data_IF_604377214466
#
_entry.id   IF_604377214466
#
_cell.length_a   1.000
_cell.length_b   1.000
_cell.length_c   1.000
_cell.angle_alpha   90.00
_cell.angle_beta   90.00
_cell.angle_gamma   90.00
#
_symmetry.space_group_name_H-M   'P 1'
#
loop_
_entity.id
_entity.type
_entity.pdbx_description
1 polymer ?
#
# COMPACT_ATOMS: atom_id res chain seq x y z
N UNK A 1 42.75 -5.20 16.23
CA UNK A 1 41.80 -3.72 16.40
C UNK A 1 40.35 -4.07 16.61
N UNK A 2 39.93 -3.35 17.66
CA UNK A 2 38.72 -3.47 18.22
C UNK A 2 37.20 -3.20 17.75
N UNK A 3 36.83 -3.71 17.16
CA UNK A 3 35.43 -3.54 16.80
C UNK A 3 34.54 -2.54 17.74
N UNK A 4 33.52 -1.36 17.44
CA UNK A 4 32.74 -0.85 18.03
C UNK A 4 31.81 -1.03 17.17
N UNK A 5 31.16 -1.92 17.96
CA UNK A 5 29.45 -2.20 17.83
C UNK A 5 28.81 -0.96 18.66
N UNK A 6 28.08 -0.12 17.56
CA UNK A 6 27.35 1.27 18.37
C UNK A 6 25.84 0.63 18.51
N UNK A 7 25.41 0.01 19.74
CA UNK A 7 23.84 -0.61 19.76
C UNK A 7 23.19 0.45 20.39
N UNK A 8 22.66 2.06 19.98
CA UNK A 8 22.11 2.67 20.67
C UNK A 8 20.60 2.03 20.37
N UNK A 9 20.34 1.38 21.51
CA UNK A 9 18.34 0.66 21.55
C UNK A 9 17.50 2.59 21.66
N UNK A 10 17.30 2.99 20.45
CA UNK A 10 16.15 4.02 20.90
C UNK A 10 14.84 3.00 21.29
N UNK A 11 14.93 4.52 22.86
CA UNK A 11 13.42 3.81 23.88
C UNK A 11 12.10 3.33 23.04
N UNK A 12 11.21 2.80 23.31
CA UNK A 12 10.14 2.36 22.69
C UNK A 12 9.33 3.56 23.06
N UNK A 13 8.49 3.38 22.65
CA UNK A 13 7.24 4.91 22.96
C UNK A 13 6.09 4.07 24.01
N UNK A 14 6.27 3.12 24.30
CA UNK A 14 5.54 2.57 25.81
C UNK A 14 6.23 2.87 26.67
N UNK A 15 7.92 3.20 26.47
CA UNK A 15 9.04 3.52 28.14
C UNK A 15 8.35 5.12 28.19
N UNK A 16 8.33 6.02 27.65
CA UNK A 16 7.71 7.48 27.69
C UNK A 16 6.76 7.90 27.76
N UNK A 17 5.56 7.16 27.62
CA UNK A 17 3.79 6.72 27.91
C UNK A 17 3.96 5.89 29.22
N UNK A 18 4.79 5.23 29.53
CA UNK A 18 4.70 4.64 31.07
C UNK A 18 5.07 5.54 32.19
N UNK A 19 6.12 6.57 32.41
CA UNK A 19 6.77 7.35 32.95
C UNK A 19 5.67 8.42 33.84
N UNK A 20 4.59 8.67 32.52
CA UNK A 20 3.70 9.63 32.69
C UNK A 20 2.70 9.28 34.09
N UNK A 21 2.21 8.23 34.82
CA UNK A 21 1.76 7.34 35.69
C UNK A 21 2.61 7.20 36.42
N UNK A 22 2.81 8.04 37.73
CA UNK A 22 3.07 8.07 38.82
C UNK A 22 4.59 8.62 38.89
N UNK A 23 4.63 9.73 40.25
CA UNK A 23 5.28 10.26 41.13
C UNK A 23 4.92 11.19 41.71
N UNK A 24 4.36 11.24 42.59
CA UNK A 24 4.49 11.98 43.68
C UNK A 24 4.95 11.61 45.15
N UNK A 25 6.33 11.57 45.47
CA UNK A 25 6.98 11.00 46.44
C UNK A 25 8.33 11.92 46.64
N UNK A 26 8.55 13.04 47.31
CA UNK A 26 9.71 13.76 47.48
C UNK A 26 10.47 12.43 48.03
N UNK A 27 12.36 12.39 47.81
CA UNK A 27 13.47 12.10 48.28
C UNK A 27 14.34 12.72 47.38
N UNK A 28 14.73 13.71 48.52
CA UNK A 28 16.23 14.06 47.85
C UNK A 28 17.25 12.77 47.91
N UNK A 29 18.08 13.32 46.90
CA UNK A 29 19.29 12.68 46.59
C UNK A 29 19.42 12.25 44.86
N UNK A 30 21.22 13.11 44.82
CA UNK A 30 21.02 13.55 42.81
C UNK A 30 21.37 12.45 42.26
N UNK A 31 20.49 13.02 41.04
CA UNK A 31 20.47 12.31 40.00
C UNK A 31 20.53 13.05 38.81
N UNK A 32 21.90 12.63 37.97
CA UNK A 32 22.04 13.74 36.35
C UNK A 32 20.19 13.46 35.65
N UNK A 33 20.47 14.73 35.63
CA UNK A 33 19.49 15.56 35.22
C UNK A 33 19.63 14.79 33.78
N UNK A 34 18.09 14.30 33.01
CA UNK A 34 18.51 13.31 32.09
C UNK A 34 18.51 14.46 31.03
N UNK A 35 19.56 14.89 30.28
CA UNK A 35 19.44 15.84 28.84
C UNK A 35 17.88 15.74 28.26
N UNK A 36 17.23 16.59 28.40
CA UNK A 36 16.26 16.97 27.86
C UNK A 36 16.57 17.34 26.27
N UNK A 37 16.32 16.20 25.73
CA UNK A 37 16.44 16.23 24.09
C UNK A 37 15.58 17.61 23.81
N UNK A 38 16.34 19.02 23.59
CA UNK A 38 15.50 19.72 22.85
C UNK A 38 14.81 19.35 21.60
N UNK A 39 13.57 18.56 21.31
CA UNK A 39 12.69 18.67 19.49
C UNK A 39 12.99 20.46 19.50
N UNK A 40 14.07 20.24 18.89
CA UNK A 40 14.07 21.74 17.97
C UNK A 40 12.87 22.11 17.52
N UNK A 41 12.18 23.58 17.63
CA UNK A 41 11.10 24.30 17.20
C UNK A 41 10.76 23.52 15.42
N UNK A 42 10.12 22.88 15.68
CA UNK A 42 9.89 22.00 14.42
C UNK A 42 9.17 23.20 13.98
N UNK A 43 10.21 23.39 12.80
CA UNK A 43 10.00 24.95 11.90
C UNK A 43 8.69 24.95 11.22
N UNK A 44 7.74 26.02 11.53
CA UNK A 44 6.29 25.95 10.59
C UNK A 44 6.21 25.49 9.34
N UNK A 45 5.59 24.36 8.83
CA UNK A 45 5.74 24.33 8.04
C UNK A 45 5.59 25.39 7.19
N UNK A 46 5.98 25.47 5.88
CA UNK A 46 6.10 26.14 5.14
C UNK A 46 4.85 26.18 4.17
N UNK A 47 4.22 27.44 4.50
CA UNK A 47 2.57 27.23 3.87
C UNK A 47 2.69 27.04 2.37
N UNK A 48 1.86 26.03 2.14
CA UNK A 48 1.81 25.78 0.82
C UNK A 48 1.30 26.84 0.12
N UNK A 49 1.75 26.45 -1.17
CA UNK A 49 1.67 28.01 -2.34
C UNK A 49 0.49 28.00 -2.74
N UNK A 50 -0.48 28.89 -3.09
CA UNK A 50 -1.79 28.80 -3.37
C UNK A 50 -2.14 28.46 -4.58
N UNK A 51 -1.53 27.96 -5.33
CA UNK A 51 -1.36 26.92 -6.53
C UNK A 51 -0.10 26.20 -6.52
N UNK A 52 -0.51 25.41 -7.44
CA UNK A 52 0.81 24.53 -7.63
C UNK A 52 1.27 24.82 -8.72
N UNK A 53 2.78 24.83 -8.60
CA UNK A 53 4.06 25.12 -9.53
C UNK A 53 3.30 24.73 -11.00
N UNK A 54 3.39 25.85 -12.16
CA UNK A 54 3.10 25.35 -13.40
C UNK A 54 3.67 24.82 -14.00
N UNK A 55 3.24 23.19 -14.90
CA UNK A 55 4.07 22.50 -15.86
C UNK A 55 4.69 21.42 -15.06
N UNK A 56 4.06 20.64 -13.55
CA UNK A 56 4.64 19.50 -13.62
C UNK A 56 3.39 18.21 -13.85
N UNK A 57 3.28 17.28 -14.18
CA UNK A 57 2.60 15.86 -14.13
C UNK A 57 2.84 15.42 -12.85
N UNK A 58 1.77 14.37 -12.44
CA UNK A 58 1.78 13.67 -11.20
C UNK A 58 1.43 12.60 -11.85
N UNK A 59 2.97 11.50 -11.50
CA UNK A 59 2.52 10.21 -12.03
C UNK A 59 2.91 9.62 -10.04
N UNK A 60 1.42 8.68 -9.61
CA UNK A 60 1.31 8.21 -8.50
C UNK A 60 1.62 6.51 -8.94
N UNK A 61 2.08 5.36 -8.22
CA UNK A 61 2.53 4.30 -8.64
C UNK A 61 2.04 3.59 -7.09
N UNK A 62 1.50 2.38 -7.12
CA UNK A 62 0.90 2.17 -5.77
C UNK A 62 0.94 0.18 -6.35
N UNK A 63 1.48 -0.01 -5.32
CA UNK A 63 1.68 -1.66 -5.12
C UNK A 63 0.67 -1.67 -3.77
N UNK A 64 -0.04 -3.38 -4.49
CA UNK A 64 -0.50 -3.99 -3.36
C UNK A 64 0.17 -5.00 -2.38
N UNK A 65 0.45 -5.08 -1.42
CA UNK A 65 0.90 -5.71 -0.05
C UNK A 65 2.62 -5.79 -0.25
N UNK A 66 2.52 -4.83 -0.35
CA UNK A 66 4.23 -4.42 -0.83
C UNK A 66 5.09 -4.87 0.22
N UNK A 67 5.88 -5.65 0.87
CA UNK A 67 6.96 -5.21 2.01
C UNK A 67 7.52 -4.14 2.20
N UNK A 68 7.95 -3.38 2.95
CA UNK A 68 9.35 -2.25 3.40
C UNK A 68 10.38 -3.09 3.65
N UNK A 69 11.30 -2.60 2.70
CA UNK A 69 12.61 -3.46 2.85
C UNK A 69 13.77 -2.12 2.70
N UNK A 70 14.33 -1.83 3.84
CA UNK A 70 15.64 -0.63 4.49
C UNK A 70 16.47 -1.33 2.87
N UNK A 71 16.89 -2.48 2.65
CA UNK A 71 17.82 -3.10 1.71
C UNK A 71 16.71 -3.85 0.60
N UNK A 72 16.34 -3.77 -0.55
CA UNK A 72 16.15 -4.93 -0.97
C UNK A 72 17.09 -6.14 -1.16
N UNK A 73 16.77 -6.99 -1.37
CA UNK A 73 17.17 -8.92 -1.17
C UNK A 73 17.22 -9.19 -2.62
N UNK A 74 16.36 -8.69 -3.46
CA UNK A 74 16.46 -9.28 -4.61
C UNK A 74 16.54 -7.63 -5.58
N UNK A 75 17.03 -7.72 -7.20
CA UNK A 75 17.05 -6.54 -8.06
C UNK A 75 15.62 -5.97 -8.25
N UNK A 76 15.47 -4.65 -7.67
CA UNK A 76 14.34 -4.09 -8.06
C UNK A 76 15.02 -2.37 -8.61
N UNK A 77 15.59 -2.42 -9.39
CA UNK A 77 16.21 -1.07 -10.49
C UNK A 77 15.74 0.24 -10.40
N UNK A 78 14.40 -0.01 -10.82
CA UNK A 78 13.04 0.89 -10.78
C UNK A 78 13.13 1.64 -9.38
N UNK A 79 12.85 0.54 -8.11
CA UNK A 79 13.21 1.36 -6.90
C UNK A 79 14.25 2.14 -6.67
N UNK A 80 15.26 1.38 -6.66
CA UNK A 80 16.76 1.58 -6.53
C UNK A 80 17.26 3.17 -7.09
N UNK A 81 16.43 3.01 -8.44
CA UNK A 81 16.46 4.68 -9.17
C UNK A 81 15.30 5.80 -8.62
N UNK A 82 14.34 5.08 -8.10
CA UNK A 82 13.71 6.35 -7.44
C UNK A 82 14.25 6.88 -6.29
N UNK A 83 14.54 5.96 -5.22
CA UNK A 83 15.02 6.18 -4.34
C UNK A 83 16.71 6.58 -4.17
N UNK A 84 16.97 6.49 -5.25
CA UNK A 84 18.74 7.27 -5.28
C UNK A 84 18.46 8.97 -5.82
N UNK A 85 17.22 9.10 -6.80
CA UNK A 85 16.85 10.55 -7.11
C UNK A 85 15.66 11.09 -6.68
N UNK A 86 15.08 10.80 -5.68
CA UNK A 86 13.77 11.40 -4.80
C UNK A 86 13.97 11.46 -3.36
N UNK A 87 12.97 11.83 -2.64
CA UNK A 87 12.71 11.53 -1.34
C UNK A 87 12.64 10.56 -0.40
N UNK A 88 12.97 9.34 -0.23
CA UNK A 88 12.44 8.42 0.74
C UNK A 88 11.85 8.57 2.20
N UNK A 89 10.54 7.99 2.70
CA UNK A 89 10.16 8.20 3.60
C UNK A 89 10.78 6.53 4.63
N UNK A 90 11.37 6.58 5.28
CA UNK A 90 11.79 5.08 5.86
C UNK A 90 10.59 4.29 7.11
N UNK A 91 9.72 5.00 7.74
CA UNK A 91 8.40 5.38 8.82
C UNK A 91 7.57 5.94 8.25
N UNK A 92 6.77 5.07 7.21
CA UNK A 92 5.49 5.54 6.93
C UNK A 92 4.69 4.23 7.50
N UNK A 93 3.44 4.40 7.37
CA UNK A 93 2.18 3.46 7.82
C UNK A 93 0.81 3.59 7.63
N UNK A 94 0.37 2.50 7.10
CA UNK A 94 -0.96 2.36 6.52
C UNK A 94 -1.77 2.77 7.25
N UNK A 95 -2.63 3.71 7.27
CA UNK A 95 -3.99 4.06 8.53
C UNK A 95 -5.07 2.52 8.50
N UNK A 96 -4.80 1.80 7.72
CA UNK A 96 -5.42 0.43 7.68
C UNK A 96 -4.62 -0.36 6.72
N UNK A 97 -4.82 -1.58 7.14
CA UNK A 97 -3.70 -2.82 6.78
C UNK A 97 -4.73 -3.97 5.71
N UNK A 98 -5.88 -3.53 5.23
CA UNK A 98 -6.61 -4.02 4.35
C UNK A 98 -6.66 -3.08 3.25
N UNK A 99 -6.73 -3.80 1.98
CA UNK A 99 -6.61 -3.03 0.87
C UNK A 99 -7.58 -1.93 0.42
N UNK A 100 -8.85 -2.65 0.45
CA UNK A 100 -10.11 -1.83 0.27
C UNK A 100 -10.15 0.02 1.03
N UNK A 101 -9.65 -0.76 2.46
CA UNK A 101 -9.65 0.48 3.56
C UNK A 101 -8.45 1.30 3.07
N UNK A 102 -6.83 0.70 3.14
CA UNK A 102 -6.08 1.73 2.51
C UNK A 102 -5.99 2.64 1.53
N UNK A 103 -6.81 1.99 0.47
CA UNK A 103 -6.95 2.56 -0.93
C UNK A 103 -7.93 3.38 -0.91
N UNK A 104 -8.98 3.64 0.20
CA UNK A 104 -9.95 4.77 0.42
C UNK A 104 -9.20 5.58 0.95
N UNK A 105 -8.39 5.30 1.89
CA UNK A 105 -7.86 6.98 2.95
C UNK A 105 -6.63 7.41 2.25
N UNK A 106 -6.01 6.61 1.03
CA UNK A 106 -4.73 7.09 0.11
C UNK A 106 -5.42 7.97 -0.80
N UNK A 107 -6.61 7.46 -1.77
CA UNK A 107 -7.01 8.24 -2.72
C UNK A 107 -8.33 8.88 -2.11
N UNK A 108 -8.61 9.55 -1.03
CA UNK A 108 -9.23 10.69 0.01
C UNK A 108 -8.76 11.82 0.83
N UNK A 109 -7.18 10.49 1.23
CA UNK A 109 -6.87 11.50 2.74
C UNK A 109 -7.69 11.66 3.79
N UNK A 110 -8.66 10.84 4.14
CA UNK A 110 -9.51 10.34 5.05
C UNK A 110 -9.51 8.97 5.94
N UNK A 111 -9.13 9.21 7.02
CA UNK A 111 -9.63 7.82 7.70
C UNK A 111 -10.81 7.30 7.10
N UNK A 112 -11.06 5.54 7.77
CA UNK A 112 -11.83 4.90 7.44
C UNK A 112 -13.20 5.08 8.07
N UNK A 113 -13.95 6.16 9.04
CA UNK A 113 -14.39 6.51 9.58
C UNK A 113 -15.35 7.50 8.65
N UNK A 114 -14.25 8.18 7.78
CA UNK A 114 -15.15 9.03 7.07
C UNK A 114 -15.67 8.43 5.86
N UNK A 115 -14.32 7.67 5.12
CA UNK A 115 -14.83 6.72 3.70
C UNK A 115 -15.82 5.80 3.83
N UNK A 116 -16.10 5.32 4.94
CA UNK A 116 -17.47 4.12 5.30
C UNK A 116 -16.45 2.80 5.01
N UNK A 117 -15.51 2.67 4.53
CA UNK A 117 -14.46 1.51 4.53
C UNK A 117 -13.63 1.01 5.12
N UNK A 118 -14.69 0.02 5.84
CA UNK A 118 -13.96 -0.93 6.81
C UNK A 118 -13.58 -2.32 6.37
N UNK A 119 -13.62 -2.65 5.22
CA UNK A 119 -13.10 -4.24 5.04
C UNK A 119 -12.94 -4.47 3.53
N UNK A 120 -12.91 -5.04 2.99
CA UNK A 120 -12.60 -5.45 1.71
C UNK A 120 -14.23 -5.49 0.74
N UNK A 121 -13.49 -5.22 -0.40
CA UNK A 121 -15.15 -5.12 -1.28
C UNK A 121 -15.67 -6.42 -1.39
N UNK A 122 -14.94 -7.20 -1.33
CA UNK A 122 -15.63 -8.95 -1.37
C UNK A 122 -16.47 -9.27 -0.30
N UNK A 123 -16.13 -8.54 0.76
CA UNK A 123 -17.46 -8.71 2.23
C UNK A 123 -18.48 -8.14 1.70
N UNK A 124 -19.77 -9.02 2.06
CA UNK A 124 -21.05 -8.99 1.69
C UNK A 124 -21.83 -7.82 2.28
N UNK A 125 -20.83 -7.40 3.41
CA UNK A 125 -21.59 -6.01 4.47
C UNK A 125 -20.74 -4.86 4.07
N UNK A 126 -19.89 -5.11 2.93
CA UNK A 126 -18.71 -3.54 2.74
C UNK A 126 -19.40 -3.31 1.70
N UNK A 127 -20.18 -1.95 1.81
CA UNK A 127 -20.65 -1.15 0.46
C UNK A 127 -19.84 -0.58 -0.26
N UNK A 128 -20.06 -0.20 -1.80
CA UNK A 128 -18.95 0.88 -2.21
C UNK A 128 -18.97 1.77 -1.54
N UNK A 129 -17.51 2.37 -1.89
CA UNK A 129 -17.19 3.89 -1.48
C UNK A 129 -17.89 5.27 -1.71
N UNK A 130 -18.71 6.00 -1.15
CA UNK A 130 -19.55 6.77 -1.70
C UNK A 130 -18.91 7.91 -2.19
N UNK A 131 -19.51 8.23 -3.70
CA UNK A 131 -18.83 8.93 -4.43
C UNK A 131 -19.32 10.58 -3.84
N UNK A 132 -19.49 10.81 -2.45
CA UNK A 132 -19.75 11.88 -1.93
C UNK A 132 -18.49 12.44 -1.13
N UNK A 133 -17.51 11.26 -0.85
CA UNK A 133 -16.14 11.88 -0.33
C UNK A 133 -15.13 11.77 -1.73
N UNK A 134 -14.93 12.82 -1.63
CA UNK A 134 -13.95 13.37 -2.88
C UNK A 134 -12.46 12.95 -3.00
N UNK A 135 -12.00 12.05 -4.16
CA UNK A 135 -10.77 11.98 -4.47
C UNK A 135 -9.75 12.54 -4.74
N UNK A 136 -8.94 12.31 -4.47
CA UNK A 136 -7.45 13.24 -5.31
C UNK A 136 -7.53 13.61 -6.99
N UNK A 137 -8.20 12.86 -7.33
CA UNK A 137 -8.66 12.80 -8.91
C UNK A 137 -10.18 13.91 -9.19
N UNK A 138 -10.90 13.81 -8.53
CA UNK A 138 -11.83 15.05 -8.20
C UNK A 138 -11.17 16.22 -7.65
N UNK A 139 -10.00 15.94 -7.06
CA UNK A 139 -9.31 17.69 -6.49
C UNK A 139 -8.58 17.88 -7.29
N UNK A 140 -7.46 17.33 -7.96
CA UNK A 140 -6.92 17.29 -8.91
C UNK A 140 -7.65 17.67 -10.02
N UNK A 141 -8.75 17.26 -10.53
CA UNK A 141 -9.51 18.23 -11.84
C UNK A 141 -10.01 19.82 -11.51
N UNK A 142 -10.58 19.59 -10.53
CA UNK A 142 -10.76 21.41 -9.73
C UNK A 142 -9.69 22.18 -10.16
N UNK A 143 -7.95 22.07 -9.76
CA UNK A 143 -7.26 22.48 -10.53
C UNK A 143 -6.74 22.54 -11.37
N UNK A 144 -7.42 21.85 -12.40
CA UNK A 144 -7.33 21.65 -14.06
C UNK A 144 -6.13 20.79 -14.69
N UNK A 145 -6.13 19.92 -13.73
CA UNK A 145 -5.36 18.42 -14.09
C UNK A 145 -6.28 17.45 -14.84
N UNK A 146 -6.02 16.76 -16.27
CA UNK A 146 -6.53 15.79 -15.94
C UNK A 146 -6.22 14.56 -15.58
N UNK A 147 -6.95 13.57 -14.96
CA UNK A 147 -6.83 12.68 -13.57
C UNK A 147 -7.41 11.49 -14.37
N UNK A 148 -6.44 10.58 -14.40
CA UNK A 148 -6.35 9.43 -15.40
C UNK A 148 -6.27 8.10 -14.21
N UNK A 149 -6.22 6.35 -14.37
CA UNK A 149 -6.34 6.05 -13.33
C UNK A 149 -6.57 4.43 -14.22
N UNK A 150 -4.97 3.62 -13.94
CA UNK A 150 -4.68 2.53 -14.54
C UNK A 150 -4.51 1.34 -13.51
N UNK A 151 -4.82 0.02 -13.29
CA UNK A 151 -5.04 -1.14 -13.06
C UNK A 151 -5.54 -1.32 -11.67
N UNK A 152 -5.33 -1.96 -10.52
CA UNK A 152 -6.62 -2.39 -9.01
C UNK A 152 -7.35 -1.37 -8.72
N UNK A 153 -8.83 -1.08 -8.40
CA UNK A 153 -9.25 0.25 -7.88
C UNK A 153 -9.78 -0.14 -6.61
N UNK A 154 -10.37 -1.50 -6.39
CA UNK A 154 -11.00 -2.03 -4.94
C UNK A 154 -11.53 -1.14 -4.03
N UNK A 155 -12.40 0.18 -4.48
CA UNK A 155 -13.26 0.94 -3.61
C UNK A 155 -14.83 0.71 -4.46
N UNK A 156 -15.23 -0.27 -5.30
CA UNK A 156 -16.44 -0.17 -6.02
C UNK A 156 -16.37 -2.28 -6.31
N UNK A 157 -17.52 -2.68 -5.51
CA UNK A 157 -17.70 -3.97 -5.97
C UNK A 157 -17.95 -4.83 -6.90
N UNK A 158 -18.75 -4.05 -7.81
CA UNK A 158 -19.17 -3.82 -9.22
C UNK A 158 -18.58 -4.12 -10.17
N UNK A 159 -16.75 -3.43 -10.22
CA UNK A 159 -15.52 -3.55 -10.88
C UNK A 159 -15.24 -4.56 -10.91
N UNK A 160 -15.25 -5.71 -9.95
CA UNK A 160 -15.09 -7.11 -10.11
C UNK A 160 -15.95 -8.06 -10.52
N UNK A 161 -16.88 -7.66 -11.13
CA UNK A 161 -18.26 -8.61 -11.76
C UNK A 161 -17.76 -9.63 -12.88
N UNK A 162 -16.52 -9.03 -13.57
CA UNK A 162 -15.66 -9.71 -14.39
C UNK A 162 -15.00 -11.23 -14.44
N UNK A 163 -15.02 -12.15 -14.83
CA UNK A 163 -13.80 -13.37 -14.05
C UNK A 163 -12.68 -13.24 -15.26
N UNK A 164 -12.67 -12.74 -16.30
CA UNK A 164 -12.06 -13.17 -17.75
C UNK A 164 -11.93 -11.48 -17.82
N UNK A 165 -10.77 -10.59 -18.90
CA UNK A 165 -10.95 -9.60 -19.66
C UNK A 165 -11.86 -9.33 -20.80
N UNK A 166 -12.34 -10.86 -21.24
CA UNK A 166 -13.56 -10.90 -22.69
C UNK A 166 -14.51 -10.05 -22.26
N UNK A 167 -14.83 -10.39 -20.74
CA UNK A 167 -16.22 -10.30 -20.27
C UNK A 167 -16.33 -8.98 -19.33
N UNK A 168 -15.10 -8.31 -19.57
CA UNK A 168 -14.98 -7.23 -18.42
C UNK A 168 -16.04 -5.58 -19.73
N UNK A 169 -16.86 -5.07 -18.23
CA UNK A 169 -18.06 -4.55 -19.48
C UNK A 169 -17.60 -3.16 -19.41
N UNK A 170 -16.47 -2.68 -20.29
CA UNK A 170 -15.48 -1.27 -19.73
C UNK A 170 -15.82 -0.27 -20.30
N UNK A 171 -16.66 0.05 -20.77
CA UNK A 171 -17.83 1.36 -21.03
C UNK A 171 -18.33 1.68 -19.50
N UNK A 172 -18.73 0.45 -18.81
CA UNK A 172 -19.66 0.92 -17.48
C UNK A 172 -18.58 0.91 -16.55
N UNK A 173 -17.28 0.20 -16.49
CA UNK A 173 -16.09 0.27 -15.79
C UNK A 173 -15.47 1.72 -15.65
N UNK A 174 -15.25 2.01 -16.72
CA UNK A 174 -15.12 3.47 -17.13
C UNK A 174 -16.21 4.77 -16.38
N UNK A 175 -16.85 4.35 -16.38
CA UNK A 175 -18.33 5.78 -16.22
C UNK A 175 -18.22 5.71 -14.55
N UNK A 176 -18.02 4.09 -13.87
CA UNK A 176 -17.69 4.27 -12.21
C UNK A 176 -16.42 4.51 -12.00
N UNK A 177 -15.17 4.50 -12.61
CA UNK A 177 -14.19 5.16 -12.06
C UNK A 177 -14.33 6.64 -12.54
N UNK A 178 -15.01 7.35 -13.42
CA UNK A 178 -14.99 8.51 -13.83
C UNK A 178 -15.70 9.51 -12.64
N UNK A 179 -16.70 8.79 -12.37
CA UNK A 179 -17.67 9.42 -11.04
C UNK A 179 -16.51 9.37 -10.00
N UNK A 180 -15.45 8.82 -9.78
CA UNK A 180 -14.93 9.38 -8.35
C UNK A 180 -13.85 10.14 -9.12
N UNK A 181 -13.64 11.07 -9.95
CA UNK A 181 -12.96 11.65 -10.92
C UNK A 181 -11.84 11.34 -11.53
N UNK A 182 -11.90 10.32 -11.99
CA UNK A 182 -10.61 9.76 -13.01
C UNK A 182 -11.13 9.85 -14.59
N UNK A 183 -10.84 10.60 -15.51
CA UNK A 183 -11.29 10.83 -16.50
C UNK A 183 -11.58 9.92 -17.46
N UNK A 184 -9.70 9.08 -17.45
CA UNK A 184 -9.62 7.62 -17.99
C UNK A 184 -9.20 6.44 -17.29
N UNK A 185 -9.78 5.89 -18.09
CA UNK A 185 -9.36 3.97 -17.43
C UNK A 185 -9.69 3.22 -18.44
N UNK A 186 -8.69 2.17 -18.54
CA UNK A 186 -9.25 0.75 -19.74
C UNK A 186 -10.22 0.43 -19.95
N UNK A 187 -10.52 0.38 -18.57
CA UNK A 187 -11.99 -0.33 -18.01
C UNK A 187 -12.24 -1.41 -17.59
N UNK A 188 -11.16 -2.31 -18.18
CA UNK A 188 -11.00 -4.08 -17.62
C UNK A 188 -11.16 -4.37 -16.25
N UNK A 189 -11.72 -3.36 -15.31
CA UNK A 189 -11.95 -3.46 -13.92
C UNK A 189 -10.79 -4.23 -12.92
N UNK A 190 -10.86 -5.23 -12.10
CA UNK A 190 -10.66 -5.83 -10.59
C UNK A 190 -10.17 -6.96 -11.34
N UNK A 191 -9.88 -7.88 -12.57
CA UNK A 191 -9.48 -8.77 -12.77
C UNK A 191 -8.73 -9.60 -11.79
N UNK A 192 -8.26 -8.99 -10.99
CA UNK A 192 -6.60 -9.45 -10.47
C UNK A 192 -6.66 -10.19 -9.00
N UNK A 193 -7.86 -10.20 -7.99
CA UNK A 193 -8.06 -10.64 -7.02
C UNK A 193 -8.32 -12.18 -7.00
N UNK A 194 -6.96 -12.98 -7.25
CA UNK A 194 -7.08 -14.22 -7.04
C UNK A 194 -5.46 -14.76 -7.30
N UNK A 195 -5.32 -16.05 -7.11
CA UNK A 195 -4.15 -16.38 -7.36
C UNK A 195 -3.16 -16.11 -8.54
N UNK A 196 -2.01 -15.78 -8.67
CA UNK A 196 -1.51 -15.50 -10.09
C UNK A 196 -2.12 -13.97 -10.72
N UNK A 197 -3.06 -13.47 -9.88
CA UNK A 197 -3.55 -12.29 -10.46
C UNK A 197 -2.57 -11.06 -10.80
N UNK A 198 -1.81 -10.66 -10.02
CA UNK A 198 -0.75 -9.95 -10.14
C UNK A 198 0.27 -10.37 -10.94
N UNK A 199 0.69 -11.77 -11.28
CA UNK A 199 1.30 -12.18 -12.26
C UNK A 199 0.71 -12.10 -13.47
N UNK A 200 -0.05 -12.63 -13.96
CA UNK A 200 -1.10 -12.64 -15.19
C UNK A 200 -1.01 -10.87 -15.61
N UNK A 201 -1.55 -10.40 -14.99
CA UNK A 201 -2.33 -8.58 -15.10
C UNK A 201 -1.58 -7.42 -14.96
N UNK A 202 -0.19 -7.68 -13.92
CA UNK A 202 0.23 -6.09 -13.55
C UNK A 202 0.99 -5.85 -15.17
N UNK A 203 1.46 -6.69 -16.14
CA UNK A 203 1.90 -5.88 -17.09
C UNK A 203 0.82 -5.48 -18.45
N UNK A 204 -0.27 -5.88 -18.55
CA UNK A 204 -1.26 -5.47 -18.96
C UNK A 204 -1.64 -4.01 -18.10
N UNK A 205 -1.91 -4.16 -17.36
CA UNK A 205 -2.05 -2.35 -16.40
C UNK A 205 -0.75 -1.63 -16.82
N UNK A 206 0.38 -2.28 -16.70
CA UNK A 206 1.61 -1.21 -17.00
C UNK A 206 1.46 -0.64 -18.60
N UNK A 207 1.59 -1.61 -19.56
CA UNK A 207 0.73 -1.52 -20.84
C UNK A 207 0.14 -0.51 -21.30
N UNK A 208 -1.37 -0.64 -20.78
CA UNK A 208 -1.95 0.64 -20.57
C UNK A 208 -1.85 2.07 -20.21
N UNK A 209 -0.84 2.09 -19.13
CA UNK A 209 -0.56 3.80 -18.38
C UNK A 209 0.50 3.61 -19.61
N UNK A 210 1.93 2.85 -19.91
CA UNK A 210 2.77 3.48 -20.99
C UNK A 210 1.97 3.91 -22.57
N UNK A 211 0.90 3.22 -22.85
CA UNK A 211 0.36 3.89 -23.80
C UNK A 211 -0.35 4.72 -24.13
N UNK A 212 -1.08 5.11 -22.52
CA UNK A 212 -1.62 6.40 -22.64
C UNK A 212 -0.27 7.66 -22.46
N UNK A 213 0.52 7.01 -21.88
CA UNK A 213 1.90 8.41 -21.97
C UNK A 213 2.31 8.48 -22.99
N UNK A 214 2.16 7.63 -24.59
CA UNK A 214 2.46 7.66 -25.57
C UNK A 214 1.08 8.62 -26.47
N UNK A 215 0.18 8.34 -25.60
CA UNK A 215 -1.12 8.76 -26.66
C UNK A 215 -1.35 10.40 -25.60
N UNK A 216 -2.63 9.99 -25.39
CA UNK A 216 -3.06 10.95 -24.15
C UNK A 216 -2.57 11.69 -23.62
N UNK A 217 -0.93 11.85 -22.50
CA UNK A 217 -0.09 12.23 -22.39
C UNK A 217 0.72 13.26 -23.28
N UNK A 218 0.67 13.10 -24.90
CA UNK A 218 1.13 13.85 -25.80
C UNK A 218 0.33 15.08 -26.11
N UNK A 219 -1.22 14.68 -26.57
CA UNK A 219 -2.20 15.50 -26.85
C UNK A 219 -2.27 16.39 -25.40
N UNK A 220 -2.52 16.24 -24.12
CA UNK A 220 -2.33 17.25 -22.39
C UNK A 220 -1.30 17.93 -23.15
N UNK A 221 -0.26 17.77 -23.26
CA UNK A 221 0.92 18.53 -22.98
C UNK A 221 0.73 19.52 -24.19
N UNK A 222 0.32 19.09 -25.82
CA UNK A 222 0.58 20.27 -26.62
C UNK A 222 -0.65 21.28 -26.61
N UNK A 223 -1.76 21.06 -25.41
CA UNK A 223 -2.56 21.66 -24.93
C UNK A 223 -2.44 22.78 -23.83
N UNK A 224 -1.29 22.35 -23.17
CA UNK A 224 -0.42 22.78 -22.14
C UNK A 224 -1.88 22.38 -20.76
N UNK A 225 -1.95 21.51 -20.80
CA UNK A 225 -2.76 21.25 -19.63
C UNK A 225 -2.05 19.76 -18.65
N UNK A 226 -1.87 20.03 -17.49
CA UNK A 226 -1.30 18.79 -16.64
C UNK A 226 -1.66 17.87 -16.80
N UNK A 227 -1.50 16.53 -16.41
CA UNK A 227 -2.32 15.43 -15.54
C UNK A 227 -1.34 14.74 -14.89
N UNK A 228 -2.86 13.99 -14.22
CA UNK A 228 -2.10 13.37 -12.90
C UNK A 228 -2.91 11.60 -13.48
N UNK A 229 -1.87 10.87 -12.88
CA UNK A 229 -2.17 9.36 -13.48
C UNK A 229 -1.58 8.32 -12.20
N UNK A 230 -2.77 7.46 -11.73
CA UNK A 230 -2.76 6.44 -10.57
C UNK A 230 -2.68 4.80 -11.25
N UNK A 231 -1.38 4.90 -11.23
CA UNK A 231 -0.70 3.33 -11.26
C UNK A 231 -1.19 2.14 -10.87
N UNK A 232 -1.91 1.64 -10.41
CA UNK A 232 -2.22 0.61 -9.63
C UNK A 232 -1.66 -0.66 -9.59
N UNK A 233 -0.68 -1.53 -9.70
CA UNK A 233 -0.36 -2.48 -9.26
C UNK A 233 -0.37 -3.62 -8.28
N UNK A 234 -0.55 -4.92 -8.42
CA UNK A 234 -1.51 -6.17 -7.31
C UNK A 234 -0.13 -6.84 -7.00
N UNK A 235 1.00 -6.91 -7.59
CA UNK A 235 2.59 -7.75 -6.92
C UNK A 235 2.78 -6.99 -6.20
N UNK A 236 3.32 -7.68 -5.25
CA UNK A 236 3.48 -9.26 -4.64
C UNK A 236 2.33 -9.32 -4.06
N UNK A 237 1.20 -9.11 -4.22
CA UNK A 237 -0.31 -9.23 -3.81
C UNK A 237 -0.18 -10.99 -3.48
N UNK A 238 0.02 -11.52 -5.01
CA UNK A 238 -0.05 -13.28 -5.07
C UNK A 238 0.54 -13.87 -3.76
N UNK A 239 1.35 -13.59 -3.07
CA UNK A 239 1.83 -13.87 -1.95
C UNK A 239 0.75 -14.58 -0.77
N UNK A 240 -0.60 -14.09 -0.82
CA UNK A 240 -1.09 -14.49 -0.20
C UNK A 240 -1.57 -15.50 -0.40
N UNK A 241 -1.81 -16.28 -1.73
CA UNK A 241 -2.37 -17.10 -2.58
C UNK A 241 -1.27 -18.24 -2.65
N UNK A 242 0.23 -18.28 -2.12
CA UNK A 242 1.31 -19.17 -2.30
C UNK A 242 0.76 -20.71 -2.13
N UNK A 243 0.72 -21.63 -3.30
CA UNK A 243 0.93 -23.21 -2.97
C UNK A 243 2.44 -23.11 -1.96
N UNK A 244 2.75 -23.42 -0.74
CA UNK A 244 3.92 -23.81 -0.13
C UNK A 244 4.22 -25.34 -0.10
N UNK A 245 3.14 -26.41 -0.37
CA UNK A 245 3.22 -27.57 -0.58
C UNK A 245 4.48 -28.11 -1.19
N UNK A 246 4.91 -29.60 -0.89
CA UNK A 246 6.20 -29.74 -1.05
C UNK A 246 5.42 -30.54 -2.57
N UNK A 247 6.48 -30.86 -3.35
CA UNK A 247 5.95 -31.93 -4.29
C UNK A 247 5.25 -32.88 -4.37
N UNK A 248 4.05 -33.37 -4.85
CA UNK A 248 3.38 -34.09 -4.72
C UNK A 248 2.50 -34.13 -2.98
N UNK A 249 2.91 -33.15 -2.29
CA UNK A 249 2.19 -33.09 -0.69
C UNK A 249 0.56 -31.98 -1.58
N UNK A 250 0.46 -32.34 -0.29
CA UNK A 250 -1.37 -31.47 -0.48
C UNK A 250 -1.68 -31.40 1.19
N UNK A 251 -0.53 -30.25 2.09
CA UNK A 251 -0.70 -29.90 3.53
C UNK A 251 -1.38 -28.36 3.69
N UNK A 252 -0.99 -27.45 3.05
CA UNK A 252 -1.90 -26.33 2.93
C UNK A 252 -2.89 -26.86 2.07
N UNK A 253 -2.87 -27.16 1.28
CA UNK A 253 -3.91 -27.49 -0.12
C UNK A 253 -5.60 -28.31 0.98
N UNK A 254 -5.21 -29.05 1.79
CA UNK A 254 -6.45 -29.86 2.56
C UNK A 254 -7.22 -29.03 2.79
N UNK A 255 -7.08 -27.71 3.38
CA UNK A 255 -7.43 -26.77 4.12
C UNK A 255 -7.61 -25.21 3.65
N UNK A 256 -7.47 -25.00 2.64
CA UNK A 256 -6.94 -23.44 1.62
C UNK A 256 -8.80 -22.79 1.79
N UNK A 257 -8.65 -22.00 2.54
CA UNK A 257 -9.71 -21.07 2.02
C UNK A 257 -10.37 -20.76 1.10
N UNK A 258 -9.21 -20.38 -0.43
CA UNK A 258 -9.43 -19.67 -1.07
C UNK A 258 -8.23 -20.48 -2.13
N UNK A 259 -8.74 -20.32 -3.36
CA UNK A 259 -7.51 -20.88 -4.36
C UNK A 259 -6.15 -20.65 -3.93
N UNK A 260 -5.05 -21.82 -4.13
CA UNK A 260 -3.59 -21.21 -3.64
C UNK A 260 -3.04 -22.16 -5.26
N UNK A 261 -2.21 -21.53 -5.88
CA UNK A 261 -1.54 -21.57 -6.98
C UNK A 261 0.49 -21.70 -6.28
N UNK A 262 0.74 -22.62 -7.29
CA UNK A 262 2.49 -22.76 -7.08
C UNK A 262 2.78 -21.44 -7.68
N UNK A 263 4.37 -21.41 -7.01
CA UNK A 263 5.28 -20.29 -7.97
C UNK A 263 5.05 -20.45 -9.67
N UNK A 264 5.05 -19.42 -10.39
CA UNK A 264 5.65 -19.54 -11.79
C UNK A 264 6.74 -20.36 -11.90
N UNK A 265 7.02 -21.32 -13.02
CA UNK A 265 8.08 -21.89 -13.47
C UNK A 265 8.61 -20.67 -14.30
N UNK A 266 9.38 -19.09 -13.66
CA UNK A 266 10.43 -18.71 -14.24
C UNK A 266 11.55 -17.86 -13.65
N UNK A 267 12.28 -17.35 -14.26
CA UNK A 267 13.94 -17.43 -13.65
C UNK A 267 13.56 -16.13 -12.30
N UNK A 268 12.74 -15.13 -11.69
CA UNK A 268 12.56 -14.37 -11.10
C UNK A 268 11.96 -15.15 -9.61
N UNK A 269 11.11 -16.17 -10.31
CA UNK A 269 10.55 -17.26 -9.19
C UNK A 269 11.13 -18.33 -8.48
N UNK A 270 12.06 -18.77 -9.53
CA UNK A 270 12.69 -19.75 -8.85
C UNK A 270 13.98 -19.22 -8.74
N UNK A 271 14.32 -17.78 -8.65
CA UNK A 271 15.32 -17.25 -7.77
C UNK A 271 15.58 -17.15 -6.04
N UNK A 272 16.59 -17.72 -5.35
CA UNK A 272 16.76 -17.54 -4.34
C UNK A 272 17.34 -16.66 -4.07
N UNK A 273 17.27 -16.23 -2.50
CA UNK A 273 17.45 -14.82 -2.14
C UNK A 273 18.16 -15.05 -0.34
N UNK A 274 18.95 -14.64 -0.16
CA UNK A 274 19.55 -15.27 1.09
C UNK A 274 18.90 -14.06 2.14
N UNK A 275 17.79 -14.10 2.65
CA UNK A 275 16.95 -13.27 3.46
C UNK A 275 16.44 -14.15 4.66
N UNK A 276 17.14 -13.50 5.66
CA UNK A 276 17.04 -14.03 6.89
C UNK A 276 15.39 -14.26 7.20
N UNK A 277 14.75 -15.05 8.07
CA UNK A 277 13.44 -15.22 8.51
C UNK A 277 12.85 -14.05 9.10
N UNK A 278 12.31 -13.66 9.60
CA UNK A 278 11.82 -13.05 10.92
C UNK A 278 11.82 -13.67 11.95
N UNK A 279 12.63 -12.81 13.21
CA UNK A 279 12.73 -13.07 14.63
C UNK A 279 11.62 -13.77 15.25
N UNK A 280 10.45 -13.34 14.88
CA UNK A 280 8.71 -13.29 15.34
C UNK A 280 8.60 -15.02 14.41
N UNK A 281 9.53 -15.38 14.07
CA UNK A 281 8.67 -16.56 12.98
C UNK A 281 8.52 -17.99 14.02
N UNK A 282 8.72 -18.27 15.41
CA UNK A 282 8.93 -19.14 16.07
C UNK A 282 8.10 -18.38 17.57
N UNK A 283 8.29 -17.18 17.53
CA UNK A 283 7.16 -16.63 18.67
C UNK A 283 5.76 -17.00 18.75
N UNK A 284 5.18 -17.24 20.38
CA UNK A 284 4.39 -18.17 20.51
C UNK A 284 2.97 -16.95 20.31
N UNK A 285 1.98 -16.95 20.10
CA UNK A 285 0.62 -15.80 20.01
C UNK A 285 0.19 -15.56 20.82
N UNK A 286 0.55 -16.14 22.24
CA UNK A 286 -0.11 -16.05 23.57
C UNK A 286 0.80 -15.18 24.01
N UNK A 287 1.88 -14.89 23.74
CA UNK A 287 3.33 -14.12 24.60
C UNK A 287 2.31 -12.53 25.03
N UNK A 288 2.79 -12.05 25.94
CA UNK A 288 2.53 -10.80 26.40
C UNK A 288 2.96 -9.64 25.17
N UNK A 289 4.11 -9.56 24.35
CA UNK A 289 4.40 -8.82 23.80
C UNK A 289 3.75 -8.81 22.11
N UNK A 290 2.66 -9.68 22.29
CA UNK A 290 1.74 -9.80 21.14
C UNK A 290 0.65 -9.50 21.05
N UNK A 291 -0.51 -8.85 20.46
CA UNK A 291 -1.98 -8.51 20.32
C UNK A 291 -2.58 -9.93 20.96
N UNK A 292 -3.25 -9.48 21.91
CA UNK A 292 -3.90 -10.71 22.13
C UNK A 292 -5.11 -11.38 21.20
N UNK A 293 -6.03 -10.84 20.41
CA UNK A 293 -6.45 -10.99 18.88
C UNK A 293 -5.79 -12.36 18.54
N UNK A 294 -4.59 -11.94 18.09
CA UNK A 294 -3.77 -13.14 17.21
C UNK A 294 -4.07 -14.07 17.80
N UNK A 295 -4.15 -14.81 18.91
CA UNK A 295 -4.26 -15.90 19.76
C UNK A 295 -5.36 -16.30 19.86
N UNK A 296 -6.35 -14.95 20.01
CA UNK A 296 -7.78 -15.67 19.70
C UNK A 296 -8.42 -15.74 18.66
N UNK A 297 -7.81 -15.30 17.27
CA UNK A 297 -8.14 -15.82 16.02
C UNK A 297 -7.86 -16.97 15.76
N UNK A 298 -6.59 -17.60 15.96
CA UNK A 298 -6.22 -18.76 16.07
C UNK A 298 -6.73 -20.09 16.61
N UNK A 299 -7.04 -19.49 17.98
CA UNK A 299 -8.06 -20.77 19.29
C UNK A 299 -9.60 -20.39 18.27
N UNK A 300 -10.18 -19.57 17.80
CA UNK A 300 -11.23 -19.68 17.10
C UNK A 300 -11.46 -20.49 15.21
N UNK A 301 -10.62 -20.44 14.59
CA UNK A 301 -10.31 -21.69 13.70
C UNK A 301 -10.66 -22.99 13.95
#
# INVERSE_FOLDING_TARGET
MTDKTDSSRNPSRRAVLGAGAGLLSAAAGGMATPARAELGELSLPAKAPEQPPPGYNILFVLVDQEHFFEKWPFPVPGREYLKKYGTAFLNHQNASQVCSSARSVVYTGQHIQHTGVFDNMEAPWQANMSTTVGTIGDRLRQLGYHAAYQGKWHLSANIDAAKKPVDASLLTNRKIIESYGFADFLGVGDLIDGALGGYSFDNFSTESAVTWLRTKARELKAQGQPWFMAVNLVNPHDVMYVNSDAPGEVVQGKHAAYPIDRPPDNEIYVAEWDVPLPATRHQLLNTPDRPRAHYEYQATQ
#
